data_IF_475508784211
#
_entry.id   IF_475508784211
#
_cell.length_a   1.000
_cell.length_b   1.000
_cell.length_c   1.000
_cell.angle_alpha   90.00
_cell.angle_beta   90.00
_cell.angle_gamma   90.00
#
_symmetry.space_group_name_H-M   'P 1'
#
loop_
_entity.id
_entity.type
_entity.pdbx_description
1 polymer ?
#
# COMPACT_ATOMS: atom_id res chain seq x y z
N UNK A 1 37.94 -16.37 0.22
CA UNK A 1 37.43 -17.23 1.61
C UNK A 1 37.33 -16.27 2.30
N UNK A 2 35.64 -15.47 2.25
CA UNK A 2 35.46 -14.46 3.31
C UNK A 2 35.34 -15.16 4.87
N UNK A 3 36.10 -14.78 5.70
CA UNK A 3 36.28 -14.87 7.08
C UNK A 3 34.90 -14.30 7.44
N UNK A 4 34.62 -14.97 8.39
CA UNK A 4 33.18 -14.46 9.32
C UNK A 4 34.07 -12.96 10.38
N UNK A 5 33.58 -12.05 10.69
CA UNK A 5 34.06 -10.95 11.12
C UNK A 5 33.00 -10.94 12.34
N UNK A 6 33.57 -10.31 13.46
CA UNK A 6 32.35 -9.71 14.51
C UNK A 6 32.41 -8.42 14.17
N UNK A 7 31.57 -7.70 14.80
CA UNK A 7 31.06 -6.62 14.90
C UNK A 7 30.26 -6.43 16.37
N UNK A 8 30.76 -5.27 16.54
CA UNK A 8 29.58 -4.64 18.52
C UNK A 8 28.67 -3.10 18.14
N UNK A 9 27.79 -3.71 18.22
CA UNK A 9 26.89 -1.88 17.70
C UNK A 9 26.49 -1.68 19.37
N UNK A 10 26.59 -0.51 19.90
CA UNK A 10 26.05 -0.34 20.94
C UNK A 10 24.38 0.39 20.56
N UNK A 11 23.57 0.00 21.31
CA UNK A 11 22.46 0.59 21.87
C UNK A 11 22.86 1.37 22.84
N UNK A 12 22.22 2.73 22.08
CA UNK A 12 21.96 3.81 23.04
C UNK A 12 21.32 4.17 24.61
N UNK A 13 20.10 2.54 24.52
CA UNK A 13 19.22 2.80 25.67
C UNK A 13 18.62 1.32 25.56
N UNK A 14 18.37 1.04 26.90
CA UNK A 14 17.43 -0.20 26.57
C UNK A 14 15.86 0.20 26.30
N UNK A 15 15.72 1.40 26.31
CA UNK A 15 14.05 1.73 25.18
C UNK A 15 14.52 1.39 23.75
N UNK A 16 15.56 1.53 23.56
CA UNK A 16 15.70 1.49 22.08
C UNK A 16 16.35 -0.01 21.53
N UNK A 17 16.51 -0.65 22.70
CA UNK A 17 16.50 -1.76 22.63
C UNK A 17 15.58 -2.38 22.06
N UNK A 18 14.29 -2.01 23.12
CA UNK A 18 13.40 -2.72 23.12
C UNK A 18 12.46 -2.70 22.23
N UNK A 19 12.51 -1.27 21.42
CA UNK A 19 11.95 -0.36 20.57
C UNK A 19 12.08 -1.48 19.28
N UNK A 20 13.75 -1.70 19.05
CA UNK A 20 14.41 -2.11 17.34
C UNK A 20 14.11 -3.69 17.46
N UNK A 21 14.57 -4.54 18.78
CA UNK A 21 14.62 -5.97 18.82
C UNK A 21 13.04 -6.41 18.99
N UNK A 22 12.17 -5.73 19.86
CA UNK A 22 10.63 -5.96 19.92
C UNK A 22 11.03 -6.56 21.08
N UNK A 23 9.72 -6.97 21.89
CA UNK A 23 10.03 -7.88 23.10
C UNK A 23 10.51 -9.03 23.18
N UNK A 24 11.12 -9.52 24.03
CA UNK A 24 11.58 -11.08 23.79
C UNK A 24 12.61 -11.25 22.57
N UNK A 25 13.14 -9.77 21.92
CA UNK A 25 14.23 -10.22 21.04
C UNK A 25 13.59 -10.81 19.73
N UNK A 26 12.43 -10.84 19.25
CA UNK A 26 11.17 -11.37 17.98
C UNK A 26 11.63 -11.00 16.70
N UNK A 27 13.11 -9.78 17.07
CA UNK A 27 13.13 -8.95 16.05
C UNK A 27 14.17 -9.73 14.77
N UNK A 28 15.27 -10.04 16.04
CA UNK A 28 16.74 -10.84 15.74
C UNK A 28 16.48 -11.59 14.67
N UNK A 29 15.48 -12.47 15.06
CA UNK A 29 15.73 -13.68 13.60
C UNK A 29 15.69 -13.09 12.77
N UNK A 30 14.52 -12.02 12.18
CA UNK A 30 14.64 -11.59 10.95
C UNK A 30 15.71 -10.87 10.70
N UNK A 31 16.00 -10.13 11.36
CA UNK A 31 17.31 -9.38 10.81
C UNK A 31 19.06 -10.67 10.64
N UNK A 32 18.90 -11.82 11.27
CA UNK A 32 19.74 -12.59 11.63
C UNK A 32 19.67 -13.24 10.14
N UNK A 33 17.94 -13.57 9.43
CA UNK A 33 17.87 -14.80 8.23
C UNK A 33 17.84 -13.44 6.70
N UNK A 34 17.24 -12.03 7.29
CA UNK A 34 17.72 -11.19 5.83
C UNK A 34 19.11 -10.66 5.32
N UNK A 35 20.02 -10.82 6.95
CA UNK A 35 21.08 -10.29 6.28
C UNK A 35 22.65 -11.66 6.24
N UNK A 36 22.10 -12.05 6.74
CA UNK A 36 22.69 -13.79 6.39
C UNK A 36 24.00 -13.46 8.07
N UNK A 37 23.26 -12.87 9.10
CA UNK A 37 24.41 -13.01 10.16
C UNK A 37 23.72 -13.81 11.60
N UNK A 38 25.07 -13.62 12.73
CA UNK A 38 24.42 -13.99 13.90
C UNK A 38 24.47 -12.85 14.89
N UNK A 39 23.53 -13.12 15.39
CA UNK A 39 23.12 -11.51 16.30
C UNK A 39 22.61 -12.26 17.92
N UNK A 40 23.49 -11.67 18.66
CA UNK A 40 23.67 -11.83 20.25
C UNK A 40 23.32 -10.23 21.22
N UNK A 41 21.94 -10.49 21.81
CA UNK A 41 22.41 -9.10 22.88
C UNK A 41 23.25 -9.29 23.94
N UNK A 42 23.90 -8.40 24.70
CA UNK A 42 24.36 -8.58 26.01
C UNK A 42 24.71 -6.92 26.40
N UNK A 43 23.34 -6.76 27.52
CA UNK A 43 23.30 -5.66 27.58
C UNK A 43 22.39 -4.54 26.87
N UNK A 44 23.38 -3.50 26.91
CA UNK A 44 22.89 -2.59 25.45
C UNK A 44 24.45 -2.55 24.42
N UNK A 45 24.83 -4.14 24.19
CA UNK A 45 25.68 -4.03 23.15
C UNK A 45 24.85 -5.22 22.26
N UNK A 46 25.21 -5.44 20.67
CA UNK A 46 24.67 -5.73 19.87
C UNK A 46 25.96 -6.35 19.74
N UNK A 47 25.93 -7.85 19.53
CA UNK A 47 27.25 -8.86 18.92
C UNK A 47 26.61 -9.16 17.58
N UNK A 48 27.45 -8.74 16.54
CA UNK A 48 27.43 -9.12 15.07
C UNK A 48 28.14 -10.04 14.77
N UNK A 49 27.68 -11.23 13.74
CA UNK A 49 28.95 -12.12 13.53
C UNK A 49 28.52 -12.75 11.91
N UNK A 50 29.36 -12.45 10.98
CA UNK A 50 28.67 -12.95 9.80
C UNK A 50 30.14 -12.82 8.77
N UNK A 51 29.97 -12.61 7.09
CA UNK A 51 30.81 -11.62 6.09
C UNK A 51 30.67 -10.51 6.32
N UNK A 52 31.61 -9.87 5.91
CA UNK A 52 31.92 -8.23 6.34
C UNK A 52 31.09 -7.55 6.05
N UNK A 53 30.72 -7.13 4.73
CA UNK A 53 29.74 -6.70 3.74
C UNK A 53 28.10 -7.04 4.78
N UNK A 54 27.70 -8.06 5.61
CA UNK A 54 26.29 -8.14 5.74
C UNK A 54 26.81 -7.86 7.58
N UNK A 55 28.19 -7.59 8.05
CA UNK A 55 27.69 -6.81 9.21
C UNK A 55 28.09 -5.51 9.17
N UNK A 56 28.72 -4.96 8.01
CA UNK A 56 28.38 -3.63 7.45
C UNK A 56 26.80 -3.30 7.41
N UNK A 57 26.13 -3.58 6.62
CA UNK A 57 24.94 -3.66 6.58
C UNK A 57 23.98 -3.62 7.78
N UNK A 58 24.62 -4.87 8.69
CA UNK A 58 23.38 -5.00 10.25
C UNK A 58 24.06 -3.25 10.26
N UNK A 59 25.13 -3.15 10.57
CA UNK A 59 25.51 -1.67 11.74
C UNK A 59 24.47 -0.64 10.99
N UNK A 60 24.89 -0.44 9.69
CA UNK A 60 23.93 0.48 8.74
C UNK A 60 22.33 0.68 9.10
N UNK A 61 21.99 -0.64 9.02
CA UNK A 61 20.77 -0.60 9.40
C UNK A 61 19.88 0.01 10.84
N UNK A 62 20.96 -0.83 11.69
CA UNK A 62 20.76 -0.68 13.15
C UNK A 62 21.32 0.96 13.51
N UNK A 63 22.16 1.39 13.38
CA UNK A 63 22.30 2.73 13.42
C UNK A 63 21.28 3.99 12.75
N UNK A 64 20.50 3.80 11.79
CA UNK A 64 19.53 4.58 11.03
C UNK A 64 18.15 4.10 11.79
N UNK A 65 18.13 2.86 12.26
CA UNK A 65 16.97 2.85 13.30
C UNK A 65 17.20 3.33 14.85
N UNK A 66 18.31 3.54 15.02
CA UNK A 66 18.46 3.91 16.56
C UNK A 66 18.06 6.15 15.88
N UNK A 67 18.50 6.32 14.93
CA UNK A 67 18.74 7.82 14.79
C UNK A 67 16.68 8.30 14.58
N UNK A 68 16.28 7.24 13.91
CA UNK A 68 14.56 7.14 13.56
C UNK A 68 13.83 7.45 15.17
N UNK A 69 14.75 6.42 15.82
CA UNK A 69 13.91 6.32 17.58
C UNK A 69 14.33 7.67 18.07
N UNK A 70 15.77 8.57 18.09
CA UNK A 70 15.83 9.47 18.44
C UNK A 70 15.20 10.41 18.28
N UNK A 71 14.26 10.71 16.81
CA UNK A 71 13.55 11.77 16.12
C UNK A 71 12.21 11.23 16.56
N UNK A 72 12.04 10.10 17.54
CA UNK A 72 10.75 10.20 17.74
C UNK A 72 9.54 8.97 17.08
N UNK A 73 9.98 8.88 15.98
CA UNK A 73 9.40 8.08 15.32
C UNK A 73 9.13 6.23 16.02
N UNK A 74 8.15 6.02 15.04
CA UNK A 74 8.10 4.77 15.79
C UNK A 74 8.49 3.61 15.18
N UNK A 75 9.17 2.61 15.05
CA UNK A 75 10.26 1.96 14.27
C UNK A 75 9.25 0.52 14.51
N UNK A 76 8.02 0.59 13.83
CA UNK A 76 7.58 -0.90 13.88
C UNK A 76 8.31 -2.20 13.17
N UNK A 77 7.85 -3.37 13.50
CA UNK A 77 8.64 -4.49 12.09
C UNK A 77 8.22 -4.65 10.85
N UNK A 78 7.31 -3.34 10.32
CA UNK A 78 7.27 -3.00 9.27
C UNK A 78 8.40 -2.05 8.92
N UNK A 79 8.73 -0.89 9.43
CA UNK A 79 9.83 -0.12 9.16
C UNK A 79 11.33 -1.05 9.15
N UNK A 80 11.47 -1.76 9.83
CA UNK A 80 12.51 -2.59 9.94
C UNK A 80 12.52 -3.23 8.57
N UNK A 81 11.52 -4.46 8.26
CA UNK A 81 11.64 -5.15 7.07
C UNK A 81 12.18 -4.03 5.81
N UNK A 82 11.49 -2.75 5.73
CA UNK A 82 12.19 -1.83 4.83
C UNK A 82 13.12 -1.19 4.92
N UNK A 83 13.60 -1.29 6.36
CA UNK A 83 15.01 -1.11 5.75
C UNK A 83 15.72 -1.73 5.75
N UNK A 84 15.91 -3.19 6.19
CA UNK A 84 16.25 -4.26 5.43
C UNK A 84 16.24 -4.20 4.06
N UNK A 85 14.97 -4.27 3.65
CA UNK A 85 15.23 -4.26 1.86
C UNK A 85 15.68 -2.82 1.14
N UNK A 86 15.74 -2.10 2.16
CA UNK A 86 17.06 -0.90 1.66
C UNK A 86 17.97 -0.84 1.62
N UNK A 87 19.11 -1.77 2.75
CA UNK A 87 20.19 -1.83 2.84
C UNK A 87 20.75 -3.00 1.52
N UNK A 88 20.12 -3.41 1.35
CA UNK A 88 20.26 -5.15 0.33
C UNK A 88 20.24 -4.11 -0.80
N UNK A 89 20.02 -3.15 -1.09
CA UNK A 89 19.79 -2.48 -2.81
C UNK A 89 20.79 -0.98 -2.56
N UNK A 90 21.35 -0.89 -1.07
CA UNK A 90 22.36 0.49 -1.06
C UNK A 90 21.47 1.48 -1.26
N UNK A 91 19.94 1.93 -0.78
CA UNK A 91 19.11 3.06 -0.68
C UNK A 91 18.64 3.33 0.70
N UNK A 92 19.47 3.04 1.44
CA UNK A 92 19.10 3.18 3.00
C UNK A 92 18.53 4.35 2.80
N UNK A 93 19.03 5.58 2.52
CA UNK A 93 18.99 6.98 2.09
C UNK A 93 17.59 7.64 2.12
N UNK A 94 16.95 6.28 1.28
CA UNK A 94 15.07 6.73 1.46
C UNK A 94 14.75 6.74 2.55
N UNK A 95 15.03 6.03 3.80
CA UNK A 95 14.31 6.04 5.03
C UNK A 95 13.98 7.97 5.62
N UNK A 96 15.08 8.39 5.17
CA UNK A 96 15.13 9.78 5.62
C UNK A 96 14.50 10.85 4.91
N UNK A 97 13.89 10.12 3.48
CA UNK A 97 13.05 11.15 2.88
C UNK A 97 11.39 10.86 3.02
N UNK A 98 10.85 10.63 3.92
CA UNK A 98 9.66 9.59 4.32
C UNK A 98 9.60 10.86 5.29
N UNK A 99 8.33 11.88 5.27
CA UNK A 99 8.40 12.71 6.63
C UNK A 99 7.46 11.95 7.43
N UNK A 100 7.51 12.66 8.78
CA UNK A 100 7.30 12.21 9.71
C UNK A 100 5.95 11.91 10.31
N UNK A 101 5.79 13.27 9.37
CA UNK A 101 4.39 14.18 9.42
C UNK A 101 2.86 13.36 9.17
N UNK A 102 1.79 12.86 9.93
CA UNK A 102 0.82 12.01 9.53
C UNK A 102 -0.27 12.08 8.16
N UNK A 103 -0.05 11.59 6.95
CA UNK A 103 -1.19 11.98 6.06
C UNK A 103 -2.27 11.87 6.30
N UNK A 104 -2.81 11.70 7.35
CA UNK A 104 -4.05 11.90 8.07
C UNK A 104 -4.54 11.35 9.45
N UNK A 105 -5.26 11.85 10.12
CA UNK A 105 -5.86 10.95 11.45
C UNK A 105 -7.29 10.46 11.30
N UNK A 106 -6.65 9.22 11.69
CA UNK A 106 -8.39 8.90 12.23
C UNK A 106 -9.58 9.51 13.01
N UNK A 107 -10.89 8.51 13.16
CA UNK A 107 -11.58 8.77 13.54
C UNK A 107 -11.54 8.70 14.93
N UNK A 108 -10.84 7.98 15.53
CA UNK A 108 -10.11 7.37 17.34
C UNK A 108 -8.60 8.54 17.20
N UNK A 109 -8.16 9.21 16.52
CA UNK A 109 -7.09 9.92 17.07
C UNK A 109 -5.65 9.31 16.63
N UNK A 110 -5.45 8.07 15.79
CA UNK A 110 -4.57 7.61 15.50
C UNK A 110 -3.82 8.07 14.13
N UNK A 111 -2.51 8.19 14.17
CA UNK A 111 -1.82 8.82 13.06
C UNK A 111 -1.90 8.19 11.66
N UNK A 112 -2.43 8.46 10.84
CA UNK A 112 -1.91 7.22 9.60
C UNK A 112 -0.29 8.11 8.56
N UNK A 113 0.33 7.13 8.75
CA UNK A 113 1.63 7.65 8.39
C UNK A 113 2.38 6.77 7.11
N UNK A 114 2.76 7.55 6.02
CA UNK A 114 3.74 6.39 4.81
C UNK A 114 4.65 5.64 5.74
N UNK A 115 5.00 4.22 5.23
CA UNK A 115 5.59 3.57 5.72
C UNK A 115 6.81 3.09 5.10
N UNK A 116 6.62 3.39 3.71
CA UNK A 116 7.85 3.18 2.47
C UNK A 116 7.90 4.69 2.00
N UNK A 117 8.95 4.69 1.38
CA UNK A 117 9.22 5.73 0.01
C UNK A 117 8.31 6.13 -0.88
N UNK A 118 8.01 4.57 -1.53
CA UNK A 118 6.50 4.28 -2.52
C UNK A 118 5.74 4.92 -2.12
N UNK A 119 5.06 4.66 -1.17
CA UNK A 119 3.71 5.52 -0.56
C UNK A 119 3.93 6.68 -0.41
N UNK A 120 5.63 7.50 0.19
CA UNK A 120 5.41 8.79 0.32
C UNK A 120 5.31 9.75 -1.35
N UNK A 121 6.36 8.65 -2.38
CA UNK A 121 5.86 9.51 -3.33
C UNK A 121 4.55 9.13 -4.49
N UNK A 122 3.54 8.23 -3.69
CA UNK A 122 2.58 8.05 -4.02
C UNK A 122 1.29 9.61 -3.19
N UNK A 123 1.63 9.42 -2.36
CA UNK A 123 0.91 10.59 -1.01
C UNK A 123 1.54 11.89 -2.21
N UNK A 124 2.99 12.13 -2.35
CA UNK A 124 3.29 13.13 -2.75
C UNK A 124 2.07 13.77 -4.48
N UNK A 125 2.39 12.94 -5.10
CA UNK A 125 1.69 12.63 -6.20
C UNK A 125 0.22 13.11 -6.40
N UNK A 126 -0.49 12.27 -5.27
CA UNK A 126 -2.02 12.67 -5.52
C UNK A 126 -2.28 14.26 -4.72
N UNK A 127 -1.37 14.92 -4.36
CA UNK A 127 -1.27 16.48 -3.60
C UNK A 127 -0.82 17.28 -5.04
N UNK A 128 -0.19 16.51 -5.48
CA UNK A 128 0.42 17.56 -7.19
C UNK A 128 -0.36 17.86 -8.30
N UNK A 129 -0.74 16.52 -8.63
CA UNK A 129 -1.56 16.12 -9.87
C UNK A 129 -3.12 15.52 -9.63
N UNK A 130 -4.12 16.29 -11.16
CA UNK A 130 -5.24 16.02 -10.79
C UNK A 130 -5.61 14.46 -11.27
N UNK A 131 -5.19 13.54 -11.83
CA UNK A 131 -4.94 12.43 -12.10
C UNK A 131 -3.48 11.60 -11.44
N UNK A 132 -3.89 10.80 -10.60
CA UNK A 132 -2.71 9.88 -10.10
C UNK A 132 -3.13 8.37 -10.66
N UNK A 133 -2.66 7.50 -10.89
CA UNK A 133 -2.05 6.04 -10.83
C UNK A 133 -1.08 5.52 -10.16
N UNK A 134 -2.01 4.63 -9.19
CA UNK A 134 -1.22 3.65 -8.52
C UNK A 134 -1.59 2.02 -8.80
N UNK A 135 -0.51 1.62 -8.73
CA UNK A 135 -0.27 0.33 -9.43
C UNK A 135 0.39 -0.61 -8.51
N UNK A 136 0.24 -1.57 -8.12
CA UNK A 136 1.34 -2.39 -7.26
C UNK A 136 0.69 -3.66 -6.80
N UNK A 137 1.02 -4.28 -5.67
CA UNK A 137 0.93 -5.71 -5.47
C UNK A 137 -0.13 -5.52 -4.19
N UNK A 138 -1.05 -5.96 -3.82
CA UNK A 138 -2.11 -6.08 -2.80
C UNK A 138 -1.24 -5.80 -1.54
N UNK A 139 -1.76 -4.92 -0.67
CA UNK A 139 -1.37 -4.85 0.32
C UNK A 139 -0.58 -3.32 0.97
N UNK A 140 -0.19 -2.83 -0.57
CA UNK A 140 0.91 -1.51 -0.45
C UNK A 140 -0.01 -0.28 0.12
N UNK A 141 -1.13 -0.21 0.68
CA UNK A 141 -1.89 1.20 1.22
C UNK A 141 -2.57 1.87 0.05
N UNK A 142 -2.63 1.41 -1.34
CA UNK A 142 -3.25 2.43 -2.44
C UNK A 142 -4.26 2.86 -1.97
N UNK A 143 -5.11 2.03 -1.74
CA UNK A 143 -6.70 2.47 -1.73
C UNK A 143 -6.74 3.19 -0.56
N UNK A 144 -6.33 2.45 0.88
CA UNK A 144 -6.11 3.67 1.77
C UNK A 144 -5.58 4.67 1.91
N UNK A 145 -4.62 4.97 1.47
CA UNK A 145 -4.61 6.12 1.38
C UNK A 145 -4.58 6.76 0.55
N UNK A 146 -4.83 6.57 -0.49
CA UNK A 146 -5.96 7.39 -1.27
C UNK A 146 -7.46 7.99 -0.63
N UNK A 147 -8.00 6.90 0.33
CA UNK A 147 -9.39 7.23 1.04
C UNK A 147 -8.91 8.16 2.37
N UNK A 148 -7.45 8.17 2.64
CA UNK A 148 -7.16 8.78 3.85
C UNK A 148 -7.30 10.61 3.48
N UNK A 149 -6.37 10.70 2.00
CA UNK A 149 -6.11 12.25 1.59
C UNK A 149 -7.43 12.55 0.71
N UNK A 150 -8.58 11.43 0.39
CA UNK A 150 -9.95 12.10 0.21
C UNK A 150 -10.52 12.96 1.25
N UNK A 151 -10.55 11.92 2.55
CA UNK A 151 -11.29 12.32 3.95
C UNK A 151 -10.14 13.77 4.25
N UNK A 152 -9.14 13.80 4.15
CA UNK A 152 -8.46 15.43 4.31
C UNK A 152 -9.06 16.50 3.28
N UNK A 153 -8.43 16.04 2.08
CA UNK A 153 -9.37 16.93 1.31
C UNK A 153 -10.73 17.65 1.47
N UNK A 154 -11.99 16.75 2.01
CA UNK A 154 -13.33 16.64 2.05
C UNK A 154 -13.59 17.91 3.61
N UNK A 155 -12.14 17.26 4.42
CA UNK A 155 -12.47 18.40 5.85
C UNK A 155 -11.63 19.45 5.50
N UNK A 156 -10.81 19.72 4.55
CA UNK A 156 -9.85 21.04 4.38
C UNK A 156 -11.20 21.97 3.40
N UNK A 157 -12.07 21.47 2.66
CA UNK A 157 -13.01 22.10 1.74
C UNK A 157 -12.25 22.08 0.43
N UNK A 158 -11.41 21.55 0.07
CA UNK A 158 -10.49 21.50 -0.86
C UNK A 158 -11.45 20.54 -1.82
N UNK A 159 -12.52 20.08 -1.81
CA UNK A 159 -13.51 18.80 -2.35
C UNK A 159 -14.84 19.23 -1.59
N UNK A 160 -15.89 19.35 -2.43
CA UNK A 160 -17.03 18.90 -1.72
C UNK A 160 -17.36 17.61 -1.37
N UNK A 161 -17.15 17.03 -2.45
CA UNK A 161 -17.78 15.37 -2.21
C UNK A 161 -16.36 14.44 -2.60
N UNK A 162 -16.60 13.07 -1.94
CA UNK A 162 -16.00 11.74 -2.29
C UNK A 162 -16.99 10.79 -2.97
N UNK A 163 -16.44 10.46 -4.49
CA UNK A 163 -16.92 9.46 -5.15
C UNK A 163 -16.22 8.43 -4.84
N UNK A 164 -16.18 7.22 -4.69
CA UNK A 164 -15.32 5.80 -4.72
C UNK A 164 -16.36 5.05 -5.33
N UNK A 165 -15.49 4.21 -6.13
CA UNK A 165 -16.10 3.29 -7.83
C UNK A 165 -15.30 2.59 -7.52
N UNK A 166 -15.89 1.19 -7.72
CA UNK A 166 -15.09 0.14 -8.15
C UNK A 166 -15.82 -0.78 -9.21
N UNK A 167 -15.37 -1.45 -9.88
CA UNK A 167 -16.20 -2.33 -11.21
C UNK A 167 -16.46 -3.51 -10.53
N UNK A 168 -17.69 -4.03 -10.87
CA UNK A 168 -18.42 -5.16 -10.33
C UNK A 168 -17.89 -6.10 -11.57
N UNK A 169 -17.19 -6.81 -10.63
CA UNK A 169 -16.64 -8.17 -11.68
C UNK A 169 -17.39 -9.22 -10.74
N UNK A 170 -18.11 -10.02 -11.84
CA UNK A 170 -18.23 -11.62 -11.48
C UNK A 170 -16.56 -12.50 -11.43
N UNK A 171 -16.30 -12.86 -10.34
CA UNK A 171 -15.40 -13.53 -9.38
C UNK A 171 -16.10 -15.05 -9.68
N UNK A 172 -16.39 -15.41 -11.19
CA UNK A 172 -16.59 -16.72 -11.76
C UNK A 172 -18.67 -17.04 -11.44
N UNK A 173 -18.66 -15.72 -10.36
CA UNK A 173 -20.34 -15.94 -9.99
C UNK A 173 -21.38 -14.82 -10.92
N UNK A 174 -21.99 -15.45 -11.73
CA UNK A 174 -22.74 -14.33 -12.82
C UNK A 174 -23.51 -13.56 -11.72
N UNK A 175 -23.50 -12.37 -11.03
CA UNK A 175 -24.46 -11.16 -10.41
C UNK A 175 -25.91 -11.87 -10.46
N UNK A 176 -26.63 -12.53 -11.91
CA UNK A 176 -27.83 -12.73 -11.24
C UNK A 176 -28.26 -14.36 -10.77
N UNK A 177 -26.86 -14.52 -10.16
CA UNK A 177 -27.33 -15.94 -8.77
C UNK A 177 -27.51 -14.63 -7.39
N UNK A 178 -27.40 -14.32 -7.08
CA UNK A 178 -27.09 -13.55 -5.94
C UNK A 178 -28.93 -13.23 -5.53
N UNK A 179 -29.53 -13.28 -4.36
CA UNK A 179 -30.90 -12.63 -3.90
C UNK A 179 -30.52 -11.35 -4.02
N UNK A 180 -31.57 -10.78 -3.97
CA UNK A 180 -31.44 -9.04 -3.63
C UNK A 180 -31.88 -8.38 -4.67
N UNK A 181 -31.91 -6.88 -5.12
CA UNK A 181 -31.79 -5.67 -5.71
C UNK A 181 -30.08 -5.89 -6.10
N UNK A 182 -29.70 -5.04 -7.34
CA UNK A 182 -28.52 -4.85 -7.96
C UNK A 182 -27.61 -4.15 -6.78
N UNK A 183 -28.27 -2.98 -6.13
CA UNK A 183 -27.00 -2.82 -4.86
C UNK A 183 -26.84 -3.54 -3.52
N UNK A 184 -28.18 -4.41 -3.43
CA UNK A 184 -27.58 -5.77 -2.32
C UNK A 184 -26.43 -6.87 -2.88
N UNK A 185 -26.45 -6.78 -4.31
CA UNK A 185 -25.43 -7.69 -4.59
C UNK A 185 -24.05 -7.47 -5.02
N UNK A 186 -24.37 -5.95 -5.47
CA UNK A 186 -22.70 -5.52 -4.85
C UNK A 186 -21.66 -4.35 -4.09
N UNK A 187 -23.04 -4.95 -2.85
CA UNK A 187 -22.09 -3.92 -1.46
C UNK A 187 -21.09 -5.53 -1.06
N UNK A 188 -21.13 -6.60 -0.93
CA UNK A 188 -19.74 -7.47 -0.58
C UNK A 188 -18.75 -7.03 -1.50
N UNK A 189 -18.54 -6.52 -2.62
CA UNK A 189 -17.37 -5.92 -2.85
C UNK A 189 -16.86 -4.68 -2.79
N UNK A 190 -17.81 -3.91 -2.76
CA UNK A 190 -18.26 -2.46 -1.90
C UNK A 190 -16.86 -2.19 -0.28
N UNK A 191 -17.59 -3.53 0.52
CA UNK A 191 -17.06 -3.60 1.85
C UNK A 191 -15.62 -2.65 2.28
N UNK A 192 -14.89 -3.40 1.84
CA UNK A 192 -13.28 -2.79 1.75
C UNK A 192 -13.02 -1.11 1.84
N UNK A 193 -13.84 -0.57 0.77
CA UNK A 193 -13.94 0.54 1.15
C UNK A 193 -14.84 1.39 2.28
N UNK A 194 -15.85 0.46 2.64
CA UNK A 194 -16.94 0.92 3.60
C UNK A 194 -16.23 0.96 4.90
N UNK A 195 -15.26 0.18 5.37
CA UNK A 195 -14.55 -0.14 6.29
C UNK A 195 -13.33 0.66 6.23
N UNK A 196 -12.73 1.12 5.05
CA UNK A 196 -11.60 2.20 5.37
C UNK A 196 -12.11 3.55 5.64
N UNK A 197 -13.43 3.69 5.22
CA UNK A 197 -14.27 4.98 5.45
C UNK A 197 -14.61 5.12 6.90
N UNK A 198 -15.18 3.94 7.48
CA UNK A 198 -15.26 4.32 8.90
C UNK A 198 -14.34 4.40 9.80
N UNK A 199 -13.04 3.87 9.51
CA UNK A 199 -12.14 3.81 10.36
C UNK A 199 -11.33 5.21 9.95
N UNK A 200 -11.55 5.90 9.17
CA UNK A 200 -11.28 7.31 8.94
C UNK A 200 -11.84 8.43 9.56
N UNK A 201 -13.58 8.11 9.44
CA UNK A 201 -14.53 9.35 9.98
C UNK A 201 -15.57 8.57 10.82
N UNK A 202 -15.45 7.63 11.29
CA UNK A 202 -16.38 6.88 11.72
C UNK A 202 -17.87 7.13 11.38
N UNK A 203 -18.79 6.22 11.75
CA UNK A 203 -20.01 5.81 11.97
C UNK A 203 -20.88 6.51 11.41
N UNK A 204 -21.13 7.72 12.31
CA UNK A 204 -21.68 8.52 12.15
C UNK A 204 -21.71 9.77 11.47
N UNK A 205 -20.23 9.88 11.41
CA UNK A 205 -19.66 11.19 10.05
C UNK A 205 -19.83 10.61 8.83
N UNK A 206 -19.92 9.39 8.65
CA UNK A 206 -20.01 8.81 7.55
C UNK A 206 -21.27 8.47 6.72
N UNK A 207 -22.89 8.31 7.58
CA UNK A 207 -24.19 8.38 7.16
C UNK A 207 -24.36 10.20 7.17
N UNK A 208 -24.06 11.00 8.28
CA UNK A 208 -24.32 12.13 7.95
C UNK A 208 -24.31 12.54 6.35
N UNK A 209 -22.64 12.58 5.49
CA UNK A 209 -22.18 12.55 4.93
C UNK A 209 -22.41 12.21 3.38
N UNK A 210 -23.27 10.87 3.73
CA UNK A 210 -23.95 10.17 2.36
C UNK A 210 -25.42 10.67 2.66
N UNK A 211 -26.10 10.68 3.50
CA UNK A 211 -27.21 11.63 3.42
C UNK A 211 -27.52 12.99 2.83
N UNK A 212 -25.88 13.53 2.90
CA UNK A 212 -25.98 14.87 2.16
C UNK A 212 -25.36 14.46 0.66
N UNK A 213 -25.01 13.55 0.28
CA UNK A 213 -24.45 13.51 -0.82
C UNK A 213 -23.12 14.07 -0.76
N UNK A 214 -22.80 14.59 0.40
CA UNK A 214 -21.31 14.59 0.30
C UNK A 214 -20.26 13.23 -0.11
N UNK A 215 -20.88 12.22 -0.09
CA UNK A 215 -20.01 10.30 0.25
C UNK A 215 -20.91 9.97 -0.91
N UNK A 216 -20.58 9.62 -1.62
CA UNK A 216 -21.00 8.41 -2.42
C UNK A 216 -20.12 7.19 -2.88
N UNK A 217 -20.40 5.94 -2.44
CA UNK A 217 -19.60 4.42 -2.80
C UNK A 217 -20.72 4.14 -3.98
N UNK A 218 -20.34 3.96 -5.27
CA UNK A 218 -20.92 2.89 -5.92
C UNK A 218 -20.50 2.43 -7.35
N UNK A 219 -20.77 1.93 -7.77
CA UNK A 219 -20.44 0.61 -8.55
C UNK A 219 -20.32 1.53 -10.01
N UNK A 220 -18.86 1.50 -10.68
CA UNK A 220 -18.19 1.78 -11.51
C UNK A 220 -19.32 2.75 -12.86
N UNK A 221 -20.64 1.35 -13.27
CA UNK A 221 -21.74 1.56 -14.33
C UNK A 221 -22.17 2.70 -13.78
N UNK A 222 -22.26 3.36 -12.75
CA UNK A 222 -23.33 4.33 -12.20
C UNK A 222 -22.74 5.65 -12.70
N UNK A 223 -21.10 5.79 -13.12
CA UNK A 223 -20.07 6.99 -13.19
C UNK A 223 -21.11 7.44 -14.48
N UNK A 224 -21.64 6.67 -15.41
CA UNK A 224 -21.83 6.85 -16.70
C UNK A 224 -22.70 7.89 -17.08
N UNK A 225 -22.33 9.14 -17.47
CA UNK A 225 -23.25 9.86 -18.35
C UNK A 225 -23.24 11.16 -17.02
N UNK A 226 -22.60 11.36 -16.31
CA UNK A 226 -21.90 11.86 -14.93
C UNK A 226 -20.94 12.99 -15.49
N UNK A 227 -20.75 14.39 -14.89
CA UNK A 227 -20.01 15.12 -14.92
C UNK A 227 -19.81 15.64 -13.21
N UNK A 228 -18.35 15.36 -12.96
CA UNK A 228 -17.89 15.05 -10.97
C UNK A 228 -17.10 16.47 -11.39
N UNK A 229 -17.98 17.42 -10.78
CA UNK A 229 -16.87 18.28 -10.51
C UNK A 229 -16.66 18.93 -8.77
N UNK A 230 -15.72 19.17 -8.35
CA UNK A 230 -15.08 20.16 -6.80
C UNK A 230 -15.37 18.21 -5.97
N UNK A 231 -14.70 17.34 -6.69
CA UNK A 231 -14.87 15.69 -6.35
C UNK A 231 -13.66 15.30 -5.87
N UNK A 232 -13.10 14.51 -4.52
CA UNK A 232 -12.17 13.34 -4.98
C UNK A 232 -12.69 11.76 -5.20
N UNK A 233 -12.42 11.57 -6.25
CA UNK A 233 -13.07 10.21 -6.92
C UNK A 233 -11.90 9.28 -7.13
N UNK A 234 -12.55 8.19 -6.66
CA UNK A 234 -11.07 7.20 -6.45
C UNK A 234 -12.36 5.62 -7.02
N UNK A 235 -11.40 5.42 -8.33
CA UNK A 235 -11.37 4.33 -8.46
C UNK A 235 -10.72 2.92 -8.43
N UNK A 236 -10.93 1.87 -7.79
CA UNK A 236 -10.31 1.09 -6.78
C UNK A 236 -10.47 -0.06 -7.35
N UNK A 237 -9.39 -1.13 -7.70
CA UNK A 237 -9.39 -2.84 -8.56
C UNK A 237 -9.38 -2.52 -10.23
N UNK A 238 -9.02 -1.70 -10.71
CA UNK A 238 -9.21 -1.06 -11.66
C UNK A 238 -8.63 -1.66 -13.00
N UNK A 239 -7.77 -2.72 -12.54
CA UNK A 239 -7.35 -3.73 -13.21
C UNK A 239 -8.36 -4.84 -13.76
N UNK A 240 -9.61 -5.06 -13.09
CA UNK A 240 -10.72 -4.84 -13.51
C UNK A 240 -11.81 -4.57 -14.68
N UNK A 241 -11.51 -3.54 -15.07
CA UNK A 241 -12.10 -2.55 -16.73
C UNK A 241 -11.64 -3.04 -17.27
N UNK A 242 -12.80 -2.98 -18.00
CA UNK A 242 -12.54 -2.98 -19.79
C UNK A 242 -12.06 -1.87 -20.34
N UNK A 243 -11.48 -1.09 -21.49
CA UNK A 243 -11.18 -0.01 -22.01
C UNK A 243 -12.15 1.06 -21.94
N UNK A 244 -12.92 0.43 -22.47
CA UNK A 244 -14.33 1.07 -22.81
C UNK A 244 -15.19 1.78 -21.05
N UNK A 245 -14.62 0.84 -20.31
CA UNK A 245 -15.12 1.61 -19.24
C UNK A 245 -14.05 2.48 -18.45
N UNK A 246 -12.59 2.14 -18.84
CA UNK A 246 -11.32 2.90 -18.55
C UNK A 246 -11.99 4.27 -18.68
N UNK A 247 -11.71 4.29 -20.01
CA UNK A 247 -12.27 5.50 -21.05
C UNK A 247 -13.36 6.42 -20.25
N UNK A 248 -14.43 5.50 -20.56
CA UNK A 248 -15.55 6.18 -19.82
C UNK A 248 -15.41 6.45 -18.63
N UNK A 249 -14.81 6.16 -17.41
CA UNK A 249 -14.30 7.00 -16.01
C UNK A 249 -13.74 7.90 -16.24
N UNK A 250 -12.46 8.20 -16.87
CA UNK A 250 -11.10 8.75 -17.08
C UNK A 250 -12.59 10.15 -17.77
N UNK A 251 -13.21 9.86 -18.46
CA UNK A 251 -13.92 11.47 -18.95
C UNK A 251 -14.91 11.93 -18.19
N UNK A 252 -15.30 11.61 -16.85
CA UNK A 252 -16.29 11.69 -16.20
C UNK A 252 -15.93 13.20 -14.82
N UNK A 253 -14.63 12.90 -15.14
CA UNK A 253 -13.91 14.31 -13.64
C UNK A 253 -14.34 15.81 -14.64
N UNK A 254 -14.86 16.78 -13.41
CA UNK A 254 -14.74 18.37 -14.09
C UNK A 254 -14.43 18.97 -13.36
N UNK A 255 -13.82 20.31 -13.22
CA UNK A 255 -13.38 21.29 -12.94
C UNK A 255 -13.08 21.21 -11.40
N UNK A 256 -11.81 20.99 -10.93
CA UNK A 256 -12.06 20.87 -9.23
C UNK A 256 -11.71 19.95 -8.65
N UNK A 257 -11.69 18.79 -9.74
CA UNK A 257 -11.84 17.33 -9.07
C UNK A 257 -10.22 16.65 -8.87
N UNK A 258 -10.07 15.78 -7.98
CA UNK A 258 -8.87 15.15 -8.10
C UNK A 258 -9.01 13.56 -8.38
N UNK A 259 -8.73 13.16 -9.19
CA UNK A 259 -9.01 11.45 -9.30
C UNK A 259 -7.65 11.09 -9.07
N UNK A 260 -7.96 9.35 -8.59
CA UNK A 260 -6.84 8.77 -8.25
C UNK A 260 -7.55 6.91 -8.45
N UNK A 261 -6.83 6.58 -9.49
CA UNK A 261 -7.12 4.71 -9.99
C UNK A 261 -6.24 3.96 -9.47
N UNK A 262 -6.22 3.23 -8.64
CA UNK A 262 -5.93 2.28 -7.86
C UNK A 262 -5.70 0.97 -8.69
N UNK A 263 -4.85 -0.02 -8.52
CA UNK A 263 -5.06 -1.48 -9.05
C UNK A 263 -3.86 -2.11 -8.83
N UNK A 264 -3.68 -3.72 -9.39
CA UNK A 264 -2.71 -4.09 -9.15
C UNK A 264 -2.81 -5.10 -10.60
N UNK A 265 -1.91 -4.86 -11.64
CA UNK A 265 -1.90 -5.22 -13.07
C UNK A 265 -1.52 -6.54 -12.95
N UNK A 266 -1.03 -7.34 -11.87
CA UNK A 266 -0.67 -8.73 -11.89
C UNK A 266 -1.89 -9.76 -11.71
N UNK A 267 -3.16 -8.81 -11.12
CA UNK A 267 -4.04 -9.97 -10.17
C UNK A 267 -5.62 -8.97 -11.66
N UNK A 268 -6.05 -9.85 -12.22
CA UNK A 268 -7.07 -9.67 -13.36
C UNK A 268 -8.40 -10.39 -13.36
N UNK A 269 -9.59 -10.32 -12.71
CA UNK A 269 -10.54 -11.55 -12.77
C UNK A 269 -11.14 -11.06 -14.58
N UNK A 270 -10.71 -10.51 -14.97
CA UNK A 270 -11.58 -10.54 -16.56
C UNK A 270 -11.63 -11.63 -17.63
N UNK A 271 -12.70 -11.56 -17.68
CA UNK A 271 -12.58 -13.09 -18.83
C UNK A 271 -11.26 -13.19 -19.74
N UNK A 272 -10.85 -14.52 -19.93
CA UNK A 272 -9.87 -14.87 -20.48
C UNK A 272 -9.86 -14.24 -22.37
N UNK A 273 -8.92 -13.56 -22.74
CA UNK A 273 -8.71 -12.84 -23.96
C UNK A 273 -9.66 -11.24 -23.84
N UNK A 274 -10.05 -10.63 -22.45
CA UNK A 274 -10.12 -9.29 -22.44
C UNK A 274 -9.01 -8.63 -21.71
N UNK A 275 -8.65 -7.60 -22.53
CA UNK A 275 -7.35 -6.59 -22.09
C UNK A 275 -8.42 -5.68 -21.19
N UNK A 276 -7.51 -5.36 -20.02
CA UNK A 276 -7.33 -5.07 -18.60
C UNK A 276 -7.32 -3.16 -19.37
N UNK A 277 -8.17 -2.52 -18.94
CA UNK A 277 -8.43 -1.25 -19.10
C UNK A 277 -7.02 -0.13 -18.98
N UNK A 278 -7.11 -0.98 -17.63
CA UNK A 278 -6.00 -0.25 -16.70
C UNK A 278 -4.58 -0.32 -17.29
N UNK A 279 -4.33 -1.41 -17.93
CA UNK A 279 -2.74 -1.57 -18.77
C UNK A 279 -2.84 -0.54 -19.90
N UNK A 280 -3.75 -0.52 -20.73
CA UNK A 280 -4.05 0.41 -21.75
C UNK A 280 -3.92 1.51 -21.15
N UNK A 281 -4.68 2.31 -20.18
CA UNK A 281 -4.31 3.99 -19.63
C UNK A 281 -2.75 3.64 -19.15
N UNK A 282 -2.51 2.97 -18.65
CA UNK A 282 -1.01 3.54 -18.15
C UNK A 282 0.11 3.56 -19.36
N UNK A 283 -0.03 2.33 -20.68
CA UNK A 283 0.44 3.23 -21.97
C UNK A 283 0.32 4.19 -22.70
N UNK A 284 -0.93 4.64 -22.59
CA UNK A 284 -1.71 5.67 -23.48
C UNK A 284 -1.34 6.77 -23.02
N UNK A 285 -1.27 7.29 -21.46
CA UNK A 285 -0.89 8.04 -20.49
C UNK A 285 0.56 8.30 -20.08
N UNK A 286 0.99 7.39 -20.34
CA UNK A 286 2.08 7.50 -20.03
C UNK A 286 3.60 8.46 -20.35
N UNK A 287 3.06 9.18 -21.29
CA UNK A 287 4.06 10.80 -21.24
C UNK A 287 2.91 11.96 -21.30
N UNK A 288 1.56 11.77 -20.76
CA UNK A 288 1.09 13.10 -20.31
C UNK A 288 1.42 13.82 -19.01
N UNK A 289 1.85 14.65 -18.75
CA UNK A 289 2.54 15.62 -17.73
C UNK A 289 1.93 15.89 -16.71
N UNK A 290 0.52 15.80 -16.80
CA UNK A 290 -0.68 16.11 -16.05
C UNK A 290 -1.01 14.75 -15.15
N UNK A 291 -0.56 13.48 -15.58
CA UNK A 291 -0.52 12.25 -14.91
C UNK A 291 0.21 11.70 -14.32
N UNK A 292 0.21 11.77 -12.89
CA UNK A 292 1.29 10.93 -12.13
C UNK A 292 0.93 9.36 -12.56
N UNK A 293 2.15 8.41 -12.84
CA UNK A 293 1.90 7.10 -12.64
C UNK A 293 2.81 6.23 -11.76
N UNK A 294 2.37 5.67 -10.39
CA UNK A 294 3.08 5.60 -8.98
C UNK A 294 3.27 3.79 -8.77
N UNK A 295 4.30 3.43 -8.92
CA UNK A 295 4.41 1.71 -9.29
C UNK A 295 5.33 1.62 -8.14
N UNK A 296 4.34 1.12 -7.29
CA UNK A 296 4.20 0.35 -5.79
C UNK A 296 4.74 -1.07 -6.09
N UNK A 297 6.06 -1.72 -5.44
CA UNK A 297 6.53 -3.04 -5.33
C UNK A 297 6.35 -3.88 -4.02
N UNK A 298 6.98 -4.92 -4.02
CA UNK A 298 7.01 -5.99 -2.83
C UNK A 298 7.32 -4.93 -1.82
N UNK A 299 8.84 -4.38 -1.46
CA UNK A 299 9.02 -3.52 -0.93
C UNK A 299 8.22 -2.96 -0.02
N UNK A 300 6.94 -2.57 -1.06
CA UNK A 300 5.78 -1.27 -0.22
C UNK A 300 4.64 -2.33 0.72
N UNK A 301 4.85 -3.58 0.20
CA UNK A 301 3.46 -4.30 1.25
C UNK A 301 3.78 -4.19 2.76
N UNK A 302 3.15 -3.49 3.19
CA UNK A 302 2.46 -3.58 4.57
C UNK A 302 1.68 -4.23 5.29
N UNK A 303 2.01 -5.82 5.76
CA UNK A 303 0.61 -6.37 6.05
C UNK A 303 1.65 -7.15 7.07
N UNK A 304 0.34 -7.77 8.04
CA UNK A 304 1.09 -8.65 8.99
C UNK A 304 1.84 -9.90 8.59
N UNK A 305 3.16 -10.21 9.52
CA UNK A 305 3.95 -10.95 8.93
C UNK A 305 3.63 -12.77 8.77
N UNK A 306 2.69 -13.18 9.79
CA UNK A 306 1.89 -13.91 9.62
C UNK A 306 0.97 -14.51 8.04
N UNK A 307 0.34 -13.20 7.21
CA UNK A 307 -0.37 -13.20 6.05
C UNK A 307 0.90 -12.91 4.95
N UNK A 308 2.00 -12.13 5.92
CA UNK A 308 3.26 -12.68 4.29
C UNK A 308 3.61 -14.03 4.26
N UNK A 309 3.63 -14.80 5.54
CA UNK A 309 4.66 -15.98 5.36
C UNK A 309 3.52 -17.02 4.83
N UNK A 310 2.24 -16.93 4.77
CA UNK A 310 1.54 -17.87 4.35
C UNK A 310 1.24 -17.39 2.50
N UNK A 311 1.36 -16.07 2.34
CA UNK A 311 1.29 -16.05 0.89
C UNK A 311 2.41 -16.43 0.30
N UNK A 312 3.58 -16.13 1.11
CA UNK A 312 4.77 -16.94 0.44
C UNK A 312 4.73 -18.51 -0.14
N UNK A 313 4.01 -19.17 1.08
CA UNK A 313 4.08 -20.56 0.92
C UNK A 313 2.98 -20.82 -0.35
N UNK A 314 2.11 -20.65 -0.42
CA UNK A 314 1.43 -20.24 -1.41
C UNK A 314 1.56 -20.53 -2.63
N UNK A 315 2.24 -19.58 -3.14
CA UNK A 315 3.22 -18.68 -4.28
C UNK A 315 4.61 -19.92 -4.29
N UNK A 316 4.85 -20.14 -3.43
CA UNK A 316 5.99 -21.32 -3.53
C UNK A 316 5.55 -22.75 -3.87
N UNK A 317 4.29 -23.04 -3.46
CA UNK A 317 3.66 -23.99 -3.84
C UNK A 317 3.21 -24.43 -4.86
N UNK A 318 2.87 -23.14 -5.29
CA UNK A 318 2.09 -23.17 -7.16
C UNK A 318 3.06 -22.94 -8.03
N UNK A 319 4.79 -22.57 -7.60
CA UNK A 319 5.90 -22.62 -8.72
C UNK A 319 6.18 -23.73 -9.04
N UNK A 320 6.25 -24.60 -7.52
CA UNK A 320 6.51 -26.40 -7.62
C UNK A 320 5.25 -27.19 -8.50
N UNK A 321 4.34 -26.51 -8.34
CA UNK A 321 3.06 -27.35 -9.63
C UNK A 321 3.66 -26.95 -10.97
N UNK A 322 3.73 -25.60 -11.09
CA UNK A 322 3.99 -25.07 -12.74
C UNK A 322 5.59 -25.79 -12.96
N UNK A 323 6.34 -25.86 -12.82
CA UNK A 323 7.83 -26.60 -12.50
C UNK A 323 7.50 -27.84 -12.82
N UNK A 324 6.14 -29.01 -12.45
CA UNK A 324 6.13 -30.48 -12.38
C UNK A 324 5.29 -30.51 -13.56
N UNK A 325 4.61 -29.27 -14.14
CA UNK A 325 3.71 -29.72 -15.52
C UNK A 325 4.36 -29.37 -16.95
N UNK A 326 5.78 -28.50 -16.95
CA UNK A 326 6.53 -28.50 -18.38
C UNK A 326 7.57 -29.70 -18.43
N UNK A 327 7.64 -30.76 -17.41
CA UNK A 327 9.07 -31.69 -16.91
C UNK A 327 7.59 -33.02 -17.66
N UNK A 328 6.75 -32.72 -17.80
CA UNK A 328 6.19 -33.82 -18.40
C UNK A 328 4.88 -34.04 -20.08
N UNK A 329 5.63 -33.19 -20.68
CA UNK A 329 5.74 -33.04 -21.82
C UNK A 329 6.71 -33.46 -23.17
#
# INVERSE_FOLDING_TARGET
MNGNVRGKIILDSMEASLSLLGANERNLPLIENELGVKLALRGAELEVEGPEEAVEMTAAVIDKLCQLLADRMTVDRTVLRYALSLVKRGELDKLDQIPQEPVAITHRGRPVRCKTFGQYEYVKAIREHELTFAVGPAGTGKTYLAIALAVVALRNKEVERIVLTRPAVEAGEKLGFLPGDLSQKVDPYLRPLFDALYEMMGAESYQRLQERGALEVAPLAYMRGRTLSDSFIILDEAQNTTPEQMKMFLTRFGAGSRVVVTGDATQTDLPYGKQSGLLQALEVLADVPEVAIIRLNQSDVVRHDLVQTVVKAYDAYEKKRRGTTDDAQ
#
